data_IF_812808084266
#
_entry.id   IF_812808084266
#
_cell.length_a   1.000
_cell.length_b   1.000
_cell.length_c   1.000
_cell.angle_alpha   90.00
_cell.angle_beta   90.00
_cell.angle_gamma   90.00
#
_symmetry.space_group_name_H-M   'P 1'
#
loop_
_entity.id
_entity.type
_entity.pdbx_description
1 polymer ?
#
# COMPACT_ATOMS: atom_id res chain seq x y z
N UNK A 1 15.96 -9.26 14.22
CA UNK A 1 14.37 -8.85 15.22
C UNK A 1 14.41 -7.37 16.11
N UNK A 2 14.38 -6.39 14.93
CA UNK A 2 14.63 -4.96 15.37
C UNK A 2 13.09 -4.40 15.92
N UNK A 3 13.05 -4.61 17.62
CA UNK A 3 11.73 -3.97 18.16
C UNK A 3 11.28 -2.69 17.30
N UNK A 4 10.29 -2.02 17.48
CA UNK A 4 10.07 -0.74 16.90
C UNK A 4 10.52 0.31 17.99
N UNK A 5 10.60 1.17 17.69
CA UNK A 5 11.01 2.41 18.13
C UNK A 5 9.70 3.06 19.01
N UNK A 6 10.11 2.17 20.16
CA UNK A 6 9.02 3.15 21.75
C UNK A 6 9.53 3.62 22.72
N UNK A 7 9.19 5.32 22.27
CA UNK A 7 9.90 6.34 22.99
C UNK A 7 8.92 6.03 24.81
N UNK A 8 9.28 5.93 25.82
CA UNK A 8 8.75 6.00 26.97
C UNK A 8 9.16 6.92 27.30
N UNK A 9 8.66 7.95 27.83
CA UNK A 9 7.99 8.98 28.11
C UNK A 9 8.01 9.08 29.97
N UNK A 10 8.78 10.04 30.38
CA UNK A 10 8.96 10.10 32.05
C UNK A 10 7.68 10.66 32.21
N UNK A 11 7.54 10.66 33.55
CA UNK A 11 6.13 10.96 34.30
C UNK A 11 5.84 12.80 34.27
N UNK A 12 5.33 13.41 33.63
CA UNK A 12 5.61 14.83 34.03
C UNK A 12 6.04 15.55 33.09
N UNK A 13 6.60 15.32 31.66
CA UNK A 13 6.96 16.50 30.87
C UNK A 13 6.11 17.18 29.95
N UNK A 14 6.02 18.46 29.53
CA UNK A 14 5.30 18.83 28.63
C UNK A 14 5.79 18.71 27.01
N UNK A 15 4.79 18.27 26.45
CA UNK A 15 5.69 17.33 25.00
C UNK A 15 5.09 18.06 24.07
N UNK A 16 6.16 19.04 23.17
CA UNK A 16 5.70 19.36 21.78
C UNK A 16 7.14 19.42 21.19
N UNK A 17 8.50 19.83 21.56
CA UNK A 17 9.51 19.71 20.60
C UNK A 17 10.24 18.23 20.39
N UNK A 18 10.39 17.37 21.21
CA UNK A 18 11.10 16.35 20.69
C UNK A 18 10.24 15.56 19.92
N UNK A 19 8.96 15.29 19.89
CA UNK A 19 8.29 14.60 18.89
C UNK A 19 8.65 15.23 17.12
N UNK A 20 9.00 16.17 16.70
CA UNK A 20 9.58 15.95 15.41
C UNK A 20 10.31 16.15 15.18
N UNK A 21 11.67 15.81 16.30
CA UNK A 21 12.86 15.98 15.62
C UNK A 21 13.48 14.05 15.46
N UNK A 22 12.15 13.48 16.66
CA UNK A 22 12.37 12.08 16.68
C UNK A 22 11.65 11.54 15.14
N UNK A 23 10.89 12.28 14.75
CA UNK A 23 10.13 11.53 13.37
C UNK A 23 11.18 11.72 12.09
N UNK A 24 11.81 13.00 12.58
CA UNK A 24 12.58 13.28 11.37
C UNK A 24 13.77 12.05 11.30
N UNK A 25 14.43 11.69 12.88
CA UNK A 25 15.23 10.61 12.92
C UNK A 25 14.64 9.18 12.56
N UNK A 26 13.16 8.75 12.56
CA UNK A 26 12.93 7.72 11.84
C UNK A 26 13.07 7.68 10.46
N UNK A 27 12.63 9.22 9.96
CA UNK A 27 12.35 8.63 8.57
C UNK A 27 13.98 8.30 8.12
N UNK A 28 14.46 9.15 8.47
CA UNK A 28 15.77 9.04 8.06
C UNK A 28 16.86 7.97 8.24
N UNK A 29 16.53 7.09 9.31
CA UNK A 29 16.99 5.63 9.68
C UNK A 29 16.42 4.60 8.77
N UNK A 30 14.68 5.22 8.34
CA UNK A 30 14.18 4.77 7.38
C UNK A 30 14.45 4.61 5.97
N UNK A 31 14.80 5.43 5.71
CA UNK A 31 15.03 5.96 4.44
C UNK A 31 16.68 5.35 4.00
N UNK A 32 17.34 5.41 5.08
CA UNK A 32 18.92 4.80 3.95
C UNK A 32 18.56 3.25 4.17
N UNK A 33 17.92 2.37 5.21
CA UNK A 33 17.43 0.98 4.70
C UNK A 33 17.14 0.36 2.90
N UNK A 34 16.92 1.23 2.47
CA UNK A 34 16.52 0.91 0.91
C UNK A 34 15.67 0.01 0.37
N UNK A 35 14.61 0.04 1.83
CA UNK A 35 13.55 -1.18 1.01
C UNK A 35 12.42 -0.41 -0.04
N UNK A 36 12.71 0.07 -0.94
CA UNK A 36 12.35 0.69 -1.84
C UNK A 36 11.32 -0.10 -2.88
N UNK A 37 10.22 -0.13 -3.09
CA UNK A 37 9.05 -0.75 -3.83
C UNK A 37 9.11 -1.10 -5.05
N UNK A 38 9.28 -1.36 -6.51
CA UNK A 38 9.09 -1.22 -7.79
C UNK A 38 7.98 0.09 -8.00
N UNK A 39 7.09 -0.06 -7.76
CA UNK A 39 6.38 1.63 -8.05
C UNK A 39 5.58 1.92 -7.03
N UNK A 40 4.78 2.63 -6.70
CA UNK A 40 3.51 3.11 -6.14
C UNK A 40 2.35 3.98 -6.42
N UNK A 41 1.07 3.64 -6.70
CA UNK A 41 0.19 4.42 -7.41
C UNK A 41 -0.24 5.76 -6.40
N UNK A 42 -0.51 5.26 -5.56
CA UNK A 42 -1.41 6.23 -4.22
C UNK A 42 -0.19 6.57 -2.80
N UNK A 43 1.03 6.33 -2.63
CA UNK A 43 2.12 6.92 -2.06
C UNK A 43 1.83 8.37 -2.19
N UNK A 44 1.61 9.40 -1.03
CA UNK A 44 1.53 10.41 -0.57
C UNK A 44 2.92 10.86 -0.05
N UNK A 45 4.05 11.64 -0.89
CA UNK A 45 5.47 11.94 -1.36
C UNK A 45 6.66 10.38 -1.74
N UNK A 46 7.50 10.41 -0.62
CA UNK A 46 8.77 9.33 -1.16
C UNK A 46 8.21 8.17 -0.15
N UNK A 47 7.75 7.05 -0.93
CA UNK A 47 7.93 5.94 -0.09
C UNK A 47 9.32 5.28 0.37
N UNK A 48 8.94 5.27 2.32
CA UNK A 48 10.17 5.15 2.98
C UNK A 48 9.76 4.17 3.95
N UNK A 49 10.43 3.05 4.24
CA UNK A 49 10.10 1.44 5.05
C UNK A 49 10.37 1.46 6.11
N UNK A 50 10.28 1.35 7.23
CA UNK A 50 11.20 0.62 8.09
C UNK A 50 11.77 -1.17 8.25
N UNK A 51 10.80 -1.70 7.67
CA UNK A 51 11.10 -3.44 7.62
C UNK A 51 10.61 -3.44 6.08
N UNK A 52 11.36 -4.17 5.49
CA UNK A 52 10.48 -5.24 4.89
C UNK A 52 8.91 -6.06 4.89
N UNK A 53 8.35 -5.94 6.34
CA UNK A 53 7.10 -6.77 6.63
C UNK A 53 5.94 -4.94 6.02
N UNK A 54 6.87 -3.49 6.35
CA UNK A 54 6.23 -2.76 6.26
C UNK A 54 5.82 -2.39 5.13
N UNK A 55 7.03 -2.41 4.24
CA UNK A 55 7.08 -2.59 2.77
C UNK A 55 5.99 -3.09 2.03
N UNK A 56 6.10 -4.81 2.42
CA UNK A 56 5.25 -5.60 1.77
C UNK A 56 3.51 -5.09 2.13
N UNK A 57 3.19 -4.82 3.18
CA UNK A 57 2.24 -4.37 4.12
C UNK A 57 1.54 -2.93 2.60
N UNK A 58 2.99 -2.02 2.82
CA UNK A 58 2.37 -0.62 1.77
C UNK A 58 2.36 -1.05 0.39
N UNK A 59 3.02 -2.50 -0.39
CA UNK A 59 2.40 -2.66 -1.75
C UNK A 59 0.91 -3.38 -1.55
N UNK A 60 0.27 -3.84 -0.58
CA UNK A 60 -1.25 -4.74 -0.36
C UNK A 60 -2.18 -2.92 -0.13
N UNK A 61 -1.59 -1.98 0.40
CA UNK A 61 -2.29 -1.09 0.52
C UNK A 61 -2.24 -0.21 -0.85
N UNK A 62 -1.54 0.04 -1.56
CA UNK A 62 -0.95 0.60 -2.51
C UNK A 62 -2.11 -0.14 -3.90
N UNK A 63 -2.48 -0.85 -3.67
CA UNK A 63 -3.36 -1.99 -4.62
C UNK A 63 -4.33 -2.09 -4.38
N UNK A 64 -5.08 -1.76 -2.93
CA UNK A 64 -6.69 -1.74 -2.24
C UNK A 64 -7.09 -0.82 -3.16
N UNK A 65 -8.33 -1.31 -3.62
CA UNK A 65 -9.30 -0.18 -4.59
C UNK A 65 -9.87 0.36 -3.97
N UNK A 66 -10.42 0.64 -2.56
CA UNK A 66 -11.00 1.27 -1.42
C UNK A 66 -9.61 2.58 -0.81
N UNK A 67 -8.79 2.38 -1.13
CA UNK A 67 -7.61 3.31 -1.00
C UNK A 67 -7.39 4.36 -1.56
N UNK A 68 -8.05 5.44 -1.46
CA UNK A 68 -7.96 6.85 -1.92
C UNK A 68 -6.32 7.31 -1.93
N UNK A 69 -5.53 7.15 -0.99
CA UNK A 69 -4.41 7.67 -0.94
C UNK A 69 -3.44 7.13 0.70
N UNK A 70 -2.31 6.93 0.82
CA UNK A 70 -1.29 6.62 1.81
C UNK A 70 -0.26 7.39 1.80
N UNK A 71 0.24 7.36 3.42
CA UNK A 71 1.50 8.41 3.65
C UNK A 71 2.30 7.21 4.63
N UNK A 72 3.88 7.76 4.38
CA UNK A 72 4.64 6.35 5.22
C UNK A 72 5.04 7.25 6.39
N UNK A 73 5.01 6.92 8.08
CA UNK A 73 5.80 8.09 8.75
C UNK A 73 4.96 8.76 8.93
N UNK A 74 3.56 8.87 9.37
CA UNK A 74 2.92 9.91 9.29
C UNK A 74 3.17 11.01 10.71
N UNK A 75 3.08 11.22 11.67
CA UNK A 75 3.01 11.63 12.90
C UNK A 75 3.02 10.79 14.33
N UNK A 76 3.54 11.36 15.43
CA UNK A 76 3.71 10.76 16.43
C UNK A 76 2.29 10.88 16.92
N UNK A 77 2.06 9.48 17.43
CA UNK A 77 0.60 8.93 18.47
C UNK A 77 0.94 8.55 19.53
N UNK A 78 -0.10 8.70 20.91
CA UNK A 78 0.20 8.83 21.92
C UNK A 78 -0.60 7.07 21.82
N UNK A 79 0.02 5.93 22.61
CA UNK A 79 -0.64 4.81 23.10
C UNK A 79 -0.24 4.05 24.69
N UNK A 80 -1.10 3.47 24.91
CA UNK A 80 -0.63 2.41 25.64
C UNK A 80 0.05 1.19 25.81
N UNK A 81 1.26 0.67 26.11
CA UNK A 81 1.74 -0.45 26.31
C UNK A 81 0.95 -1.78 26.61
N UNK A 82 1.17 -3.10 27.11
CA UNK A 82 0.45 -3.64 27.59
C UNK A 82 0.63 -3.78 28.96
N UNK A 83 1.73 -2.74 29.70
CA UNK A 83 1.80 -2.54 31.37
C UNK A 83 0.79 -1.45 31.28
N UNK A 84 0.26 -0.94 30.55
CA UNK A 84 -0.92 0.51 30.50
C UNK A 84 0.35 1.65 30.37
N UNK A 85 1.51 1.63 30.34
CA UNK A 85 2.04 2.80 30.41
C UNK A 85 2.54 3.87 28.75
N UNK A 86 1.88 4.83 29.04
CA UNK A 86 1.90 5.82 27.97
C UNK A 86 3.30 5.49 27.31
N UNK A 87 2.78 5.47 26.08
CA UNK A 87 4.19 5.51 24.79
C UNK A 87 4.14 6.04 23.87
N UNK A 88 4.88 6.65 23.00
CA UNK A 88 5.00 7.54 21.75
C UNK A 88 5.72 6.37 20.95
N UNK A 89 4.45 6.24 19.74
CA UNK A 89 4.79 6.34 18.73
C UNK A 89 4.00 6.21 17.29
N UNK A 90 5.39 6.31 16.28
CA UNK A 90 5.02 6.55 14.90
C UNK A 90 4.33 5.26 14.03
N UNK A 91 3.50 5.33 13.78
CA UNK A 91 2.72 4.35 12.96
C UNK A 91 3.38 4.06 11.69
N UNK A 92 3.76 2.95 10.83
CA UNK A 92 4.18 2.70 9.19
C UNK A 92 3.39 3.98 8.65
N UNK A 93 2.03 3.66 8.56
CA UNK A 93 0.65 4.17 7.46
C UNK A 93 -0.24 4.99 8.34
N UNK A 94 -0.15 6.36 7.48
CA UNK A 94 -2.02 6.95 7.26
C UNK A 94 -2.72 6.26 5.89
N UNK A 95 -3.59 5.61 5.90
CA UNK A 95 -4.36 5.28 5.06
C UNK A 95 -5.57 6.07 4.95
N UNK A 96 -6.02 6.49 3.93
CA UNK A 96 -6.97 7.31 3.29
C UNK A 96 -7.92 6.87 2.40
N UNK A 97 -9.41 5.91 2.78
CA UNK A 97 -9.90 5.51 2.02
C UNK A 97 -10.82 6.53 0.89
N UNK A 98 -11.38 6.11 -0.11
CA UNK A 98 -12.66 6.60 -0.40
C UNK A 98 -13.90 7.58 -0.54
N UNK A 99 -13.90 6.22 0.89
CA UNK A 99 -15.11 7.19 1.35
C UNK A 99 -15.02 8.26 2.44
N UNK A 100 -13.45 8.81 2.41
CA UNK A 100 -13.13 9.85 3.65
C UNK A 100 -12.58 9.01 5.13
N UNK A 101 -12.77 8.16 5.34
CA UNK A 101 -12.47 7.96 6.37
C UNK A 101 -10.83 7.75 6.13
N UNK A 102 -9.78 7.66 7.60
CA UNK A 102 -8.44 7.44 7.64
C UNK A 102 -8.56 6.23 8.54
N UNK A 103 -7.23 5.72 8.35
CA UNK A 103 -6.59 4.76 9.71
C UNK A 103 -5.10 4.76 9.49
N UNK A 104 -4.60 4.91 10.96
CA UNK A 104 -3.16 4.66 11.42
C UNK A 104 -2.62 3.41 11.08
N UNK A 105 -2.18 2.49 10.37
CA UNK A 105 -1.31 1.02 10.12
C UNK A 105 -0.27 0.61 10.82
N UNK A 106 0.05 -0.19 11.47
CA UNK A 106 1.20 -0.86 11.88
C UNK A 106 1.46 -2.17 11.01
N UNK A 107 3.03 -2.58 10.77
CA UNK A 107 3.15 -4.00 9.51
C UNK A 107 3.96 -4.84 11.26
N UNK A 108 3.05 -5.87 12.01
CA UNK A 108 3.38 -6.89 12.67
C UNK A 108 2.78 -6.58 13.87
N UNK A 109 2.72 -7.32 14.61
CA UNK A 109 2.37 -7.11 16.36
C UNK A 109 2.96 -6.21 16.79
N UNK A 110 2.71 -5.19 17.58
CA UNK A 110 3.26 -4.16 18.41
C UNK A 110 3.30 -4.17 19.77
N UNK A 111 2.12 -5.02 20.13
CA UNK A 111 1.52 -5.22 21.40
C UNK A 111 1.14 -3.70 22.20
N UNK A 112 0.50 -2.83 21.54
CA UNK A 112 0.26 -1.43 21.38
C UNK A 112 -1.43 -1.15 21.56
N UNK A 113 -2.24 -0.22 22.51
CA UNK A 113 -3.81 -0.02 22.26
C UNK A 113 -3.64 1.95 21.69
N UNK A 114 -4.38 2.39 21.35
CA UNK A 114 -4.44 3.44 20.93
C UNK A 114 -4.73 3.91 22.52
N UNK A 115 -4.11 5.20 22.76
CA UNK A 115 -4.40 6.08 24.20
C UNK A 115 -5.94 7.34 23.47
N UNK A 116 -6.27 6.92 22.63
CA UNK A 116 -7.34 7.80 21.66
C UNK A 116 -8.79 7.05 21.20
N UNK A 117 -9.41 6.75 21.56
CA UNK A 117 -10.51 6.30 21.25
C UNK A 117 -11.02 6.76 19.52
N UNK A 118 -10.67 8.14 19.40
CA UNK A 118 -11.11 8.82 18.28
C UNK A 118 -9.84 8.39 17.25
N UNK A 119 -8.51 8.04 17.29
CA UNK A 119 -7.89 7.48 16.71
C UNK A 119 -7.27 6.34 16.24
N UNK A 120 -8.59 5.90 14.70
CA UNK A 120 -8.68 4.54 14.37
C UNK A 120 -7.39 4.02 13.78
N UNK A 121 -6.66 2.52 14.23
CA UNK A 121 -5.59 2.10 14.47
C UNK A 121 -5.35 0.70 14.26
N UNK A 122 -4.57 -0.07 13.63
CA UNK A 122 -4.51 -1.38 13.65
C UNK A 122 -3.34 -1.95 13.00
N UNK A 123 -2.96 -2.87 14.01
CA UNK A 123 -1.57 -3.64 13.81
C UNK A 123 -1.85 -4.75 12.64
N UNK A 124 -1.28 -5.02 11.79
CA UNK A 124 -1.63 -6.08 10.83
C UNK A 124 -0.47 -7.22 10.70
N UNK A 125 -0.89 -7.99 11.13
CA UNK A 125 -0.03 -9.31 11.44
C UNK A 125 1.01 -9.92 9.84
N UNK A 126 2.02 -10.44 10.51
CA UNK A 126 3.00 -10.67 9.68
C UNK A 126 2.17 -12.14 8.30
N UNK A 127 1.12 -13.01 9.07
CA UNK A 127 0.45 -13.99 8.50
C UNK A 127 -0.40 -13.31 7.51
N UNK A 128 -1.49 -12.25 7.51
CA UNK A 128 -2.18 -11.60 6.44
C UNK A 128 -1.18 -10.66 5.81
N UNK A 129 -0.09 -9.85 5.82
CA UNK A 129 0.49 -9.39 5.06
C UNK A 129 1.69 -10.09 3.73
N UNK A 130 1.72 -11.48 4.59
CA UNK A 130 2.55 -12.49 3.45
C UNK A 130 1.10 -13.25 3.09
N UNK A 131 0.59 -13.07 2.80
CA UNK A 131 -0.53 -13.91 2.09
C UNK A 131 -0.66 -14.19 0.50
N UNK A 132 -0.82 -15.60 0.33
CA UNK A 132 -0.83 -15.97 -1.06
C UNK A 132 -2.18 -16.28 -1.57
N UNK A 133 -2.24 -15.76 -2.91
CA UNK A 133 -1.20 -14.99 -3.58
C UNK A 133 -1.04 -13.64 -3.76
N UNK A 134 -1.81 -12.93 -2.79
CA UNK A 134 -2.02 -11.09 -3.19
C UNK A 134 -0.59 -10.56 -2.84
N UNK A 135 0.38 -10.94 -2.29
CA UNK A 135 1.27 -10.34 -1.94
C UNK A 135 2.95 -10.55 -3.08
N UNK A 136 2.60 -11.72 -3.53
CA UNK A 136 3.80 -11.90 -5.24
C UNK A 136 2.79 -11.05 -6.04
N UNK A 137 1.36 -11.64 -6.29
CA UNK A 137 0.87 -10.51 -7.39
C UNK A 137 1.10 -8.81 -7.27
N UNK A 138 0.73 -8.54 -5.89
CA UNK A 138 0.70 -7.22 -5.87
C UNK A 138 2.49 -6.74 -6.22
N UNK A 139 3.32 -7.49 -5.96
CA UNK A 139 5.10 -7.15 -6.25
C UNK A 139 5.21 -7.25 -7.61
N UNK A 140 4.75 -8.40 -8.56
CA UNK A 140 4.39 -8.02 -10.01
C UNK A 140 3.89 -7.10 -10.53
N UNK A 141 2.56 -6.61 -9.95
CA UNK A 141 1.52 -5.64 -10.95
C UNK A 141 2.33 -4.30 -10.75
N UNK A 142 2.59 -3.78 -9.48
CA UNK A 142 3.58 -2.63 -8.86
C UNK A 142 4.77 -2.20 -9.67
N UNK A 143 5.73 -3.56 -10.74
CA UNK A 143 6.78 -3.22 -11.02
C UNK A 143 5.89 -2.60 -12.77
N UNK A 144 4.72 -2.38 -12.74
CA UNK A 144 4.40 -1.45 -14.28
C UNK A 144 3.57 -0.10 -13.53
N UNK A 145 3.63 0.07 -12.49
CA UNK A 145 2.99 1.41 -11.86
C UNK A 145 3.56 3.06 -12.51
N UNK A 146 4.44 2.76 -13.19
CA UNK A 146 5.16 4.35 -13.82
C UNK A 146 5.01 3.48 -15.53
N UNK A 147 4.21 2.88 -15.88
CA UNK A 147 4.17 2.76 -17.54
C UNK A 147 2.90 3.50 -17.90
N UNK A 148 3.14 4.30 -18.98
CA UNK A 148 2.30 4.89 -19.80
C UNK A 148 1.70 4.36 -21.13
N UNK A 149 0.09 3.89 -20.72
CA UNK A 149 -0.53 3.11 -21.87
C UNK A 149 -0.73 4.24 -23.33
N UNK A 150 -0.46 4.20 -24.61
CA UNK A 150 -1.12 4.59 -25.19
C UNK A 150 -2.69 4.71 -25.45
N UNK A 151 -3.04 6.20 -25.97
CA UNK A 151 -4.50 6.26 -25.63
C UNK A 151 -5.04 4.77 -26.67
N UNK A 152 -4.61 4.90 -28.05
CA UNK A 152 -4.76 3.69 -28.59
C UNK A 152 -5.48 2.70 -28.50
N UNK A 153 -4.38 1.97 -27.92
CA UNK A 153 -4.40 0.84 -26.96
C UNK A 153 -5.14 0.93 -25.87
N UNK A 154 -5.13 1.54 -24.86
CA UNK A 154 -6.23 1.84 -23.76
C UNK A 154 -7.87 2.07 -24.66
N UNK A 155 -8.38 2.74 -25.58
CA UNK A 155 -9.37 2.81 -26.61
C UNK A 155 -9.68 1.75 -27.25
N UNK A 156 -8.57 0.85 -27.47
CA UNK A 156 -9.23 -0.69 -28.21
C UNK A 156 -9.64 -1.43 -27.17
N UNK A 157 -9.10 -1.26 -26.37
CA UNK A 157 -8.95 -2.33 -24.95
C UNK A 157 -10.30 -2.27 -24.01
N UNK A 158 -11.44 -0.92 -23.88
CA UNK A 158 -12.35 -0.59 -23.55
C UNK A 158 -13.45 -1.35 -24.40
N UNK A 159 -13.07 -0.62 -25.47
CA UNK A 159 -14.45 -1.08 -26.80
C UNK A 159 -14.33 -2.71 -26.50
N UNK A 160 -13.19 -3.27 -26.86
CA UNK A 160 -13.41 -5.04 -26.73
C UNK A 160 -13.85 -5.43 -25.41
N UNK A 161 -13.74 -4.68 -24.41
CA UNK A 161 -14.19 -5.40 -23.09
C UNK A 161 -15.90 -5.30 -23.13
N UNK A 162 -16.14 -3.91 -23.76
CA UNK A 162 -17.47 -3.32 -23.77
C UNK A 162 -18.59 -4.22 -24.49
N UNK A 163 -18.09 -4.77 -25.53
CA UNK A 163 -18.37 -5.90 -26.85
C UNK A 163 -18.41 -7.57 -26.24
N UNK A 164 -17.54 -7.77 -25.06
CA UNK A 164 -17.48 -9.23 -24.41
C UNK A 164 -17.76 -9.52 -23.28
N UNK A 165 -17.98 -8.32 -22.34
CA UNK A 165 -18.39 -7.92 -20.63
C UNK A 165 -17.00 -8.36 -20.09
N UNK A 166 -15.75 -9.43 -19.99
CA UNK A 166 -14.58 -10.00 -19.72
C UNK A 166 -13.71 -10.54 -20.79
N UNK A 167 -12.94 -10.66 -20.58
CA UNK A 167 -11.79 -11.22 -21.06
C UNK A 167 -10.71 -12.34 -20.55
N UNK A 168 -9.60 -12.89 -21.22
CA UNK A 168 -8.45 -13.45 -20.47
C UNK A 168 -7.59 -12.37 -20.53
N UNK A 169 -6.45 -12.49 -19.46
CA UNK A 169 -5.28 -11.33 -19.68
C UNK A 169 -4.73 -11.56 -20.96
N UNK A 170 -4.77 -12.55 -21.51
CA UNK A 170 -3.78 -12.86 -23.10
C UNK A 170 -4.35 -12.62 -24.05
N UNK A 171 -6.07 -12.42 -24.31
CA UNK A 171 -6.86 -11.95 -25.04
C UNK A 171 -7.29 -10.46 -24.58
N UNK A 172 -7.02 -9.83 -23.78
CA UNK A 172 -7.30 -8.15 -23.31
C UNK A 172 -5.92 -7.51 -23.95
N UNK A 173 -4.32 -8.46 -23.53
CA UNK A 173 -3.31 -8.18 -24.17
C UNK A 173 -3.26 -8.00 -25.67
N UNK A 174 -3.96 -8.74 -26.82
CA UNK A 174 -3.77 -8.91 -28.20
C UNK A 174 -4.21 -8.14 -28.69
N UNK A 175 -5.48 -7.13 -28.05
CA UNK A 175 -5.40 -5.99 -28.67
C UNK A 175 -5.03 -4.63 -28.70
N UNK A 176 -3.69 -4.91 -27.98
CA UNK A 176 -2.42 -4.05 -27.81
C UNK A 176 -1.40 -3.73 -29.19
N UNK A 177 -1.44 -2.40 -29.73
CA UNK A 177 -0.57 -2.46 -31.16
C UNK A 177 0.34 -1.82 -30.68
N UNK A 178 0.36 -0.70 -29.72
CA UNK A 178 1.10 0.52 -29.83
C UNK A 178 2.28 -0.07 -28.21
N UNK A 179 2.07 -0.59 -27.81
CA UNK A 179 2.28 -0.99 -25.84
C UNK A 179 3.67 -2.38 -26.55
N UNK A 180 4.76 -2.11 -26.37
CA UNK A 180 6.01 -2.82 -26.47
C UNK A 180 5.82 -4.29 -25.67
N UNK A 181 5.03 -3.85 -24.45
CA UNK A 181 4.63 -5.04 -23.90
C UNK A 181 3.05 -5.30 -23.31
N UNK A 182 2.58 -5.78 -24.24
CA UNK A 182 0.97 -5.50 -24.24
C UNK A 182 0.24 -6.39 -22.68
N UNK A 183 0.42 -6.91 -22.05
CA UNK A 183 0.36 -7.70 -20.67
C UNK A 183 1.01 -6.54 -19.55
N UNK A 184 2.06 -6.16 -19.65
CA UNK A 184 2.02 -5.04 -18.52
C UNK A 184 1.21 -3.94 -19.44
N UNK A 185 0.68 -3.33 -20.05
CA UNK A 185 -0.25 -2.26 -20.37
C UNK A 185 -1.34 -2.64 -19.65
N UNK A 186 -2.13 -4.00 -20.15
CA UNK A 186 -3.30 -4.68 -19.46
C UNK A 186 -2.85 -3.90 -18.03
N UNK A 187 -1.92 -4.45 -17.12
CA UNK A 187 -1.99 -4.50 -15.95
C UNK A 187 -1.59 -2.99 -15.54
N UNK A 188 -0.91 -2.31 -16.30
CA UNK A 188 -0.81 -0.58 -15.93
C UNK A 188 -2.32 0.02 -16.21
N UNK A 189 -3.08 -0.31 -17.25
CA UNK A 189 -4.71 0.03 -16.60
C UNK A 189 -5.23 -0.56 -15.43
N UNK A 190 -5.15 -2.12 -14.91
CA UNK A 190 -5.68 -2.88 -13.68
C UNK A 190 -5.36 -1.26 -12.51
N UNK A 191 -3.24 -1.14 -12.67
CA UNK A 191 -3.28 -0.01 -11.28
C UNK A 191 -3.90 1.41 -11.68
N UNK A 192 -4.22 1.71 -12.93
CA UNK A 192 -4.94 3.15 -13.04
C UNK A 192 -6.21 2.82 -12.56
N UNK A 193 -7.04 1.84 -12.33
CA UNK A 193 -8.32 1.02 -12.10
C UNK A 193 -9.53 1.68 -13.24
N UNK A 194 -8.90 1.75 -14.34
CA UNK A 194 -9.38 1.48 -15.60
C UNK A 194 -10.36 0.36 -16.14
N UNK A 195 -9.18 -0.67 -15.38
CA UNK A 195 -9.98 -2.09 -15.88
C UNK A 195 -9.76 -3.21 -14.10
N UNK A 196 -10.38 -3.85 -13.89
CA UNK A 196 -9.95 -4.87 -12.83
C UNK A 196 -9.72 -6.14 -12.93
N UNK A 197 -8.76 -7.31 -12.34
CA UNK A 197 -8.52 -7.93 -12.42
C UNK A 197 -8.43 -8.51 -10.38
N UNK A 198 -8.51 -10.09 -10.81
CA UNK A 198 -8.47 -10.45 -9.38
C UNK A 198 -7.33 -11.17 -8.92
N UNK A 199 -6.51 -10.21 -8.38
CA UNK A 199 -4.89 -10.85 -7.91
C UNK A 199 -5.38 -10.93 -6.33
N UNK A 200 -6.45 -10.88 -5.66
CA UNK A 200 -6.39 -10.92 -4.42
C UNK A 200 -6.45 -13.07 -4.07
N UNK A 201 -7.37 -13.84 -4.26
CA UNK A 201 -7.63 -15.05 -4.49
C UNK A 201 -7.29 -15.62 -5.37
N UNK A 202 -6.87 -15.19 -6.46
CA UNK A 202 -5.72 -16.35 -7.68
C UNK A 202 -4.54 -15.58 -8.46
N UNK A 203 -3.62 -16.42 -8.57
CA UNK A 203 -2.46 -16.14 -9.12
C UNK A 203 -2.44 -15.21 -10.12
N UNK A 204 -1.75 -14.77 -10.79
CA UNK A 204 -1.74 -13.38 -11.82
C UNK A 204 -1.34 -15.11 -13.43
N UNK A 205 -2.34 -15.22 -14.01
CA UNK A 205 -1.88 -16.12 -15.34
C UNK A 205 -2.56 -15.12 -16.74
N UNK A 206 -1.99 -16.11 -17.37
CA UNK A 206 -2.33 -15.58 -18.90
C UNK A 206 -4.06 -15.89 -19.06
N UNK A 207 -4.89 -16.52 -17.58
CA UNK A 207 -6.11 -16.92 -18.01
C UNK A 207 -6.87 -16.32 -17.15
N UNK A 208 -6.45 -14.74 -16.37
CA UNK A 208 -6.66 -14.50 -15.79
C UNK A 208 -7.85 -13.39 -16.31
N UNK A 209 -8.74 -13.21 -15.42
CA UNK A 209 -10.63 -12.37 -16.40
C UNK A 209 -9.93 -10.44 -15.45
N UNK A 210 -10.13 -10.34 -17.03
CA UNK A 210 -10.00 -8.40 -16.98
C UNK A 210 -11.52 -8.08 -17.19
N UNK A 211 -12.31 -6.98 -16.31
CA UNK A 211 -13.24 -6.45 -16.92
C UNK A 211 -13.23 -5.12 -17.02
N UNK A 212 -13.91 -4.44 -17.06
CA UNK A 212 -14.18 -2.49 -16.70
C UNK A 212 -14.69 -2.48 -15.46
N UNK A 213 -14.01 -1.01 -14.91
CA UNK A 213 -14.47 -0.84 -13.26
C UNK A 213 -15.83 0.27 -13.86
N UNK A 214 -17.25 -0.30 -13.23
CA UNK A 214 -17.73 0.21 -13.63
C UNK A 214 -18.45 1.29 -12.27
#
# INVERSE_FOLDING_TARGET
>A
MTSPSILRLPEGSDVPLHAEGNLAAIRRKASRRHYAPAGTMRCIGIPIFRSTLARDLGLLVDLDDEVEAWQCLPRALDFCDADGVLVRHVPDFLVRYACGSEIYLDAGRIGLTSADDRTAWSAICEAEIRTEPALPNAREMLRYARRIVPLGDRIRLLAYLEDVGSATLVDAASGMRESPDPVGAVIALVLQRVVRIDWRERRLAPDSRVEIVR
#
